data_IF_183551487015
#
_entry.id   IF_183551487015
#
_cell.length_a   1.000
_cell.length_b   1.000
_cell.length_c   1.000
_cell.angle_alpha   90.00
_cell.angle_beta   90.00
_cell.angle_gamma   90.00
#
_symmetry.space_group_name_H-M   'P 1'
#
loop_
_entity.id
_entity.type
_entity.pdbx_description
1 polymer ?
#
# COMPACT_ATOMS: atom_id res chain seq x y z
N UNK A 1 -11.05 -28.01 -36.51
CA UNK A 1 -9.79 -26.96 -35.93
C UNK A 1 -11.09 -25.61 -34.94
N UNK A 2 -10.20 -25.98 -33.68
CA UNK A 2 -10.81 -25.16 -32.29
C UNK A 2 -9.63 -23.55 -32.41
N UNK A 3 -10.31 -22.80 -32.78
CA UNK A 3 -9.33 -21.49 -32.53
C UNK A 3 -9.42 -20.75 -31.08
N UNK A 4 -8.58 -21.65 -30.74
CA UNK A 4 -8.78 -20.66 -29.01
C UNK A 4 -7.47 -20.01 -29.11
N UNK A 5 -8.00 -18.26 -28.97
CA UNK A 5 -7.91 -17.59 -29.42
C UNK A 5 -6.87 -17.48 -27.56
N UNK A 6 -5.82 -16.94 -27.93
CA UNK A 6 -4.81 -16.89 -26.33
C UNK A 6 -5.30 -16.11 -25.42
N UNK A 7 -5.59 -16.73 -24.11
CA UNK A 7 -6.01 -15.67 -22.78
C UNK A 7 -4.87 -15.13 -22.26
N UNK A 8 -5.28 -13.98 -23.02
CA UNK A 8 -4.25 -12.50 -22.40
C UNK A 8 -4.77 -12.22 -21.31
N UNK A 9 -4.07 -12.40 -19.95
CA UNK A 9 -4.11 -11.91 -18.63
C UNK A 9 -3.55 -10.98 -18.34
N UNK A 10 -4.31 -9.93 -17.74
CA UNK A 10 -3.15 -8.84 -17.27
C UNK A 10 -3.34 -8.55 -15.55
N UNK A 11 -2.05 -8.59 -15.12
CA UNK A 11 -2.11 -8.18 -14.04
C UNK A 11 -1.06 -7.21 -13.16
N UNK A 12 -1.85 -6.10 -13.06
CA UNK A 12 -1.00 -4.86 -12.49
C UNK A 12 -0.78 -4.77 -10.80
N UNK A 13 0.23 -4.81 -10.38
CA UNK A 13 0.77 -4.51 -8.90
C UNK A 13 1.11 -3.11 -9.00
N UNK A 14 1.05 -2.62 -7.79
CA UNK A 14 1.68 -1.28 -7.58
C UNK A 14 3.36 -1.00 -8.41
N UNK A 15 3.68 -1.73 -8.10
CA UNK A 15 5.26 -1.65 -9.06
C UNK A 15 5.37 -2.11 -9.99
N UNK A 16 4.89 -3.40 -10.38
CA UNK A 16 5.15 -4.33 -11.67
C UNK A 16 3.66 -4.94 -12.35
N UNK A 17 3.99 -4.71 -13.30
CA UNK A 17 2.72 -5.48 -14.40
C UNK A 17 3.03 -6.34 -14.80
N UNK A 18 2.30 -7.28 -14.68
CA UNK A 18 2.64 -8.86 -15.34
C UNK A 18 1.55 -9.55 -16.12
N UNK A 19 2.27 -10.06 -17.47
CA UNK A 19 1.20 -10.32 -18.63
C UNK A 19 1.35 -11.48 -18.59
N UNK A 20 0.44 -12.90 -18.38
CA UNK A 20 0.00 -13.88 -18.83
C UNK A 20 -0.38 -14.15 -20.49
N UNK A 21 1.21 -14.66 -21.59
CA UNK A 21 0.39 -15.06 -23.24
C UNK A 21 0.98 -16.50 -22.78
N UNK A 22 -0.33 -17.01 -23.38
CA UNK A 22 0.24 -18.75 -23.29
C UNK A 22 1.06 -19.36 -22.82
N UNK A 23 0.56 -19.39 -21.23
CA UNK A 23 1.56 -19.98 -19.93
C UNK A 23 2.59 -19.54 -19.60
N UNK A 24 3.01 -18.52 -20.35
CA UNK A 24 4.07 -17.61 -19.60
C UNK A 24 3.79 -16.40 -19.52
N UNK A 25 4.43 -16.03 -18.23
CA UNK A 25 4.16 -14.05 -17.36
C UNK A 25 5.33 -13.60 -17.71
N UNK A 26 4.80 -13.13 -18.46
CA UNK A 26 6.34 -11.63 -18.61
C UNK A 26 5.83 -10.38 -17.71
N UNK A 27 6.82 -9.97 -16.39
CA UNK A 27 6.18 -8.91 -15.73
C UNK A 27 7.43 -8.01 -15.84
N UNK A 28 6.99 -6.39 -16.32
CA UNK A 28 8.32 -5.45 -16.62
C UNK A 28 7.51 -4.35 -15.02
N UNK A 29 8.62 -3.64 -14.55
CA UNK A 29 8.58 -3.01 -14.01
C UNK A 29 7.79 -1.48 -14.29
N UNK A 30 6.91 -1.36 -13.66
CA UNK A 30 5.78 0.12 -14.26
C UNK A 30 7.15 1.35 -14.02
N UNK A 31 6.92 2.13 -14.65
CA UNK A 31 7.91 3.47 -15.43
C UNK A 31 7.46 4.33 -13.34
N UNK A 32 8.66 4.66 -13.31
CA UNK A 32 9.18 5.46 -11.98
C UNK A 32 7.89 6.77 -12.13
N UNK A 33 8.03 6.96 -13.70
CA UNK A 33 7.03 8.82 -13.71
C UNK A 33 6.43 9.04 -14.82
N UNK A 34 5.25 9.62 -14.47
CA UNK A 34 4.41 9.71 -15.86
C UNK A 34 4.69 10.51 -17.05
N UNK A 35 5.82 10.58 -17.42
CA UNK A 35 6.66 11.56 -18.62
C UNK A 35 6.00 10.96 -19.82
N UNK A 36 5.47 9.81 -20.29
CA UNK A 36 4.85 9.60 -20.73
C UNK A 36 3.62 9.54 -21.25
N UNK A 37 2.75 9.55 -19.80
CA UNK A 37 1.28 9.60 -20.19
C UNK A 37 0.46 10.87 -20.72
N UNK A 38 0.14 10.97 -21.60
CA UNK A 38 -0.96 11.71 -22.17
C UNK A 38 -2.29 12.05 -21.93
N UNK A 39 -3.08 12.80 -21.88
CA UNK A 39 -4.20 13.08 -21.39
C UNK A 39 -4.67 12.07 -20.25
N UNK A 40 -5.91 11.68 -19.69
CA UNK A 40 -6.40 10.35 -19.04
C UNK A 40 -5.32 9.36 -18.39
N UNK A 41 -4.44 8.95 -19.16
CA UNK A 41 -3.08 8.35 -18.54
C UNK A 41 -2.21 9.07 -17.69
N UNK A 42 -2.78 10.26 -18.15
CA UNK A 42 -1.10 11.01 -17.27
C UNK A 42 -2.04 11.36 -15.52
N UNK A 43 -3.43 11.09 -15.39
CA UNK A 43 -4.07 10.95 -14.28
C UNK A 43 -4.19 9.73 -13.37
N UNK A 44 -4.21 8.84 -14.14
CA UNK A 44 -4.00 7.73 -13.95
C UNK A 44 -2.75 7.27 -13.30
N UNK A 45 -1.43 7.73 -13.99
CA UNK A 45 -0.71 7.63 -13.70
C UNK A 45 -0.29 8.23 -12.48
N UNK A 46 -0.30 9.25 -12.50
CA UNK A 46 -0.29 10.29 -10.84
C UNK A 46 -0.93 10.01 -9.47
N UNK A 47 -1.94 9.30 -10.09
CA UNK A 47 -2.76 8.55 -8.71
C UNK A 47 -2.41 7.22 -8.63
N UNK A 48 -1.29 6.67 -9.08
CA UNK A 48 -0.60 5.56 -8.94
C UNK A 48 0.65 5.38 -8.11
N UNK A 49 1.54 6.96 -8.49
CA UNK A 49 2.47 7.10 -7.94
C UNK A 49 2.15 7.81 -6.74
N UNK A 50 1.00 8.38 -6.38
CA UNK A 50 0.51 8.72 -5.17
C UNK A 50 0.40 7.31 -4.35
N UNK A 51 -0.23 6.71 -4.66
CA UNK A 51 -0.67 5.18 -3.82
C UNK A 51 0.88 4.78 -3.75
N UNK A 52 1.53 4.54 -4.21
CA UNK A 52 3.23 4.46 -4.11
C UNK A 52 4.11 4.89 -3.24
N UNK A 53 3.71 6.32 -2.94
CA UNK A 53 4.10 7.02 -2.12
C UNK A 53 3.56 6.61 -0.99
N UNK A 54 2.63 7.20 -0.86
CA UNK A 54 1.65 6.81 0.53
C UNK A 54 1.95 5.62 1.14
N UNK A 55 1.67 4.30 0.68
CA UNK A 55 2.01 2.94 1.07
C UNK A 55 3.50 3.09 1.49
N UNK A 56 3.97 3.38 0.43
CA UNK A 56 6.06 3.37 1.21
C UNK A 56 6.06 4.36 2.55
N UNK A 57 5.49 5.23 2.69
CA UNK A 57 5.34 6.27 3.69
C UNK A 57 4.57 5.53 4.95
N UNK A 58 3.55 4.48 5.04
CA UNK A 58 2.95 4.21 5.56
C UNK A 58 3.72 2.73 6.10
N UNK A 59 4.48 2.32 5.45
CA UNK A 59 5.20 1.07 5.53
C UNK A 59 6.19 1.57 6.57
N UNK A 60 7.17 2.46 6.20
CA UNK A 60 8.19 2.88 7.00
C UNK A 60 7.60 3.41 8.57
N UNK A 61 6.25 3.81 8.48
CA UNK A 61 6.43 4.22 9.83
C UNK A 61 5.44 3.52 10.79
N UNK A 62 5.25 2.71 10.01
CA UNK A 62 4.66 1.06 10.64
C UNK A 62 6.14 0.89 11.23
N UNK A 63 7.21 0.49 10.42
CA UNK A 63 8.36 -0.02 11.15
C UNK A 63 8.87 0.83 11.90
N UNK A 64 8.38 2.00 11.98
CA UNK A 64 9.52 2.96 12.93
C UNK A 64 8.64 2.71 14.40
N UNK A 65 7.34 3.04 14.35
CA UNK A 65 6.03 2.38 15.30
C UNK A 65 6.48 1.22 16.15
N UNK A 66 6.96 -0.34 15.15
CA UNK A 66 7.50 -1.37 16.18
C UNK A 66 8.64 -0.88 16.72
N UNK A 67 9.89 -0.07 16.28
CA UNK A 67 11.18 0.29 16.70
C UNK A 67 10.86 1.12 18.27
N UNK A 68 9.89 1.71 18.03
CA UNK A 68 9.58 2.63 19.30
C UNK A 68 9.22 1.86 20.19
N UNK A 69 8.28 1.05 20.16
CA UNK A 69 7.63 0.08 21.10
C UNK A 69 8.26 -1.06 21.97
N UNK A 70 9.05 -1.74 21.04
CA UNK A 70 10.02 -2.55 21.22
C UNK A 70 11.17 -1.66 22.40
N UNK A 71 11.97 -0.69 21.70
CA UNK A 71 12.52 0.12 22.78
C UNK A 71 11.75 0.72 23.84
N UNK A 72 10.52 1.32 24.03
CA UNK A 72 9.87 1.62 25.43
C UNK A 72 9.95 0.66 26.43
N UNK A 73 9.96 -1.09 25.36
CA UNK A 73 9.65 -2.16 26.43
C UNK A 73 10.70 -2.61 26.93
N UNK A 74 12.06 -2.39 26.18
CA UNK A 74 13.63 -2.57 26.48
C UNK A 74 14.14 -1.61 27.61
N UNK A 75 13.92 -0.56 27.72
CA UNK A 75 14.35 0.43 27.90
C UNK A 75 13.35 0.78 29.20
N UNK A 76 13.19 0.66 30.25
CA UNK A 76 12.23 0.95 31.34
C UNK A 76 12.24 2.43 31.66
N UNK A 77 11.67 3.00 30.33
CA UNK A 77 12.11 4.73 30.10
C UNK A 77 10.95 5.31 31.02
N UNK A 78 11.43 5.07 32.48
CA UNK A 78 10.37 5.93 33.10
C UNK A 78 9.85 7.81 33.52
N UNK A 79 11.01 8.29 32.35
CA UNK A 79 11.45 9.58 32.32
C UNK A 79 10.92 10.21 30.71
N UNK A 80 10.71 9.72 29.81
CA UNK A 80 10.43 10.32 28.10
C UNK A 80 9.23 10.10 27.59
N UNK A 81 8.02 11.38 28.56
CA UNK A 81 6.75 11.51 28.42
C UNK A 81 6.75 11.72 26.83
N UNK A 82 7.85 12.42 26.02
CA UNK A 82 7.46 12.23 24.71
C UNK A 82 7.94 11.38 23.76
N UNK A 83 8.64 10.52 23.95
CA UNK A 83 8.89 9.26 23.49
C UNK A 83 7.55 8.32 23.49
N UNK A 84 6.84 8.41 24.38
CA UNK A 84 5.07 7.63 24.63
C UNK A 84 4.87 8.50 23.80
N UNK A 85 4.45 9.93 23.75
CA UNK A 85 3.67 10.46 22.94
C UNK A 85 3.58 10.25 21.15
N UNK A 86 5.22 10.05 20.86
CA UNK A 86 5.52 9.64 19.91
C UNK A 86 5.32 8.70 19.13
N UNK A 87 5.40 7.66 20.05
CA UNK A 87 4.77 6.45 20.18
C UNK A 87 3.67 6.06 19.60
N UNK A 88 2.60 6.77 20.01
CA UNK A 88 1.24 6.62 19.99
C UNK A 88 0.65 7.97 19.03
N UNK A 89 1.42 8.93 18.34
CA UNK A 89 0.96 9.26 17.01
C UNK A 89 1.73 8.73 15.82
N UNK A 90 2.88 8.05 15.73
CA UNK A 90 2.98 7.47 14.72
C UNK A 90 2.24 6.53 14.35
N UNK A 91 1.78 5.45 14.96
CA UNK A 91 0.59 4.37 14.31
C UNK A 91 -0.13 5.03 13.89
N UNK A 92 -1.19 6.09 14.60
CA UNK A 92 -2.39 6.69 13.70
C UNK A 92 -1.69 7.42 12.28
N UNK A 93 -1.03 7.81 12.09
CA UNK A 93 -0.44 8.50 11.31
C UNK A 93 -0.25 7.56 10.03
N UNK A 94 0.64 6.50 10.21
CA UNK A 94 0.64 5.06 9.76
C UNK A 94 -0.56 4.98 8.78
N UNK A 95 -1.86 4.76 9.95
CA UNK A 95 -3.19 4.30 9.24
C UNK A 95 -4.09 5.29 8.51
N UNK A 96 -3.41 6.71 8.61
CA UNK A 96 -3.94 7.69 7.64
C UNK A 96 -3.41 7.48 5.98
N UNK A 97 -1.86 7.43 6.19
CA UNK A 97 -1.26 7.35 5.14
C UNK A 97 -1.84 5.93 4.28
N UNK A 98 -1.69 4.78 4.80
CA UNK A 98 -2.46 3.51 4.95
C UNK A 98 -3.72 3.55 3.77
N UNK A 99 -4.72 4.34 4.83
CA UNK A 99 -6.32 4.21 4.39
C UNK A 99 -5.91 5.14 2.70
N UNK A 100 -5.07 6.42 2.70
CA UNK A 100 -5.31 7.25 1.87
C UNK A 100 -4.64 6.79 0.20
N UNK A 101 -3.14 5.80 0.74
CA UNK A 101 -2.59 4.79 -0.35
C UNK A 101 -3.65 3.83 -1.03
N UNK A 102 -4.25 3.36 0.04
CA UNK A 102 -5.26 2.60 -0.10
C UNK A 102 -6.37 2.68 -1.31
N UNK A 103 -6.87 3.66 -0.94
CA UNK A 103 -8.17 4.54 -1.43
C UNK A 103 -7.76 4.70 -2.50
N UNK A 104 -7.11 5.48 -2.94
CA UNK A 104 -5.94 6.06 -3.91
C UNK A 104 -5.73 4.86 -4.85
N UNK A 105 -5.53 3.37 -4.46
CA UNK A 105 -5.10 2.56 -4.79
C UNK A 105 -6.04 1.65 -5.78
N UNK A 106 -7.42 1.77 -4.85
CA UNK A 106 -8.52 0.83 -5.11
C UNK A 106 -9.14 1.65 -6.44
N UNK A 107 -9.04 3.28 -6.46
CA UNK A 107 -9.69 4.10 -7.33
C UNK A 107 -9.03 3.58 -8.77
N UNK A 108 -7.69 3.31 -8.59
CA UNK A 108 -6.81 3.30 -9.81
C UNK A 108 -7.60 1.79 -10.55
N UNK A 109 -7.68 0.86 -9.64
CA UNK A 109 -8.14 -0.43 -9.84
C UNK A 109 -9.90 -0.23 -10.49
N UNK A 110 -10.29 0.47 -10.28
CA UNK A 110 -12.04 0.49 -10.20
C UNK A 110 -12.38 1.63 -11.71
N UNK A 111 -11.65 1.86 -12.19
CA UNK A 111 -11.60 3.00 -13.63
C UNK A 111 -12.19 1.78 -14.57
N UNK A 112 -13.38 3.04 -15.39
CA UNK A 112 -13.87 2.02 -16.57
C UNK A 112 -13.36 1.21 -17.32
N UNK A 113 -13.28 -0.11 -17.18
CA UNK A 113 -12.47 -1.20 -17.93
C UNK A 113 -12.67 -2.42 -17.58
N UNK A 114 -13.74 -2.75 -16.21
CA UNK A 114 -13.77 -4.35 -15.85
C UNK A 114 -12.64 -5.11 -14.96
N UNK A 115 -11.82 -4.45 -14.60
CA UNK A 115 -10.48 -4.72 -13.90
C UNK A 115 -10.64 -5.48 -12.48
N UNK A 116 -10.67 -6.66 -12.41
CA UNK A 116 -11.37 -7.21 -11.24
C UNK A 116 -10.10 -7.12 -10.37
N UNK A 117 -10.66 -6.64 -8.88
CA UNK A 117 -9.67 -6.58 -7.78
C UNK A 117 -9.17 -7.54 -7.42
N UNK A 118 -7.59 -7.17 -7.38
CA UNK A 118 -6.61 -8.36 -7.35
C UNK A 118 -6.84 -9.11 -5.43
N UNK A 119 -5.83 -10.38 -5.06
CA UNK A 119 -5.75 -10.22 -4.00
C UNK A 119 -5.33 -9.81 -2.88
N UNK A 120 -4.32 -9.14 -3.73
CA UNK A 120 -3.30 -8.25 -2.77
C UNK A 120 -3.98 -6.65 -2.40
N UNK A 121 -5.00 -6.37 -3.23
CA UNK A 121 -5.60 -5.50 -2.56
C UNK A 121 -6.21 -5.58 -1.21
N UNK A 122 -6.52 -7.32 -0.69
CA UNK A 122 -7.64 -7.20 0.28
C UNK A 122 -6.25 -7.58 1.58
N UNK A 123 -5.30 -7.89 0.82
CA UNK A 123 -4.22 -7.90 2.00
C UNK A 123 -3.77 -6.70 2.37
N UNK A 124 -3.61 -5.84 1.44
CA UNK A 124 -3.46 -3.87 1.88
C UNK A 124 -4.79 -3.69 2.77
N UNK A 125 -5.78 -4.33 2.76
CA UNK A 125 -7.05 -3.91 3.67
C UNK A 125 -6.97 -4.47 4.86
N UNK A 126 -6.60 -5.80 4.83
CA UNK A 126 -6.20 -6.07 6.32
C UNK A 126 -4.85 -5.70 6.96
N UNK A 127 -3.83 -5.95 6.20
CA UNK A 127 -2.79 -5.15 7.11
C UNK A 127 -3.33 -3.57 7.81
N UNK A 128 -4.27 -2.85 6.87
CA UNK A 128 -4.57 -1.30 7.13
C UNK A 128 -5.67 -1.39 8.96
N UNK A 129 -6.12 -2.62 8.73
CA UNK A 129 -7.11 -3.04 10.10
C UNK A 129 -6.38 -3.08 11.13
N UNK A 130 -5.05 -4.40 10.66
CA UNK A 130 -4.22 -5.00 12.03
C UNK A 130 -3.82 -3.54 12.45
N UNK A 131 -3.08 -2.65 11.73
CA UNK A 131 -2.64 -1.43 12.40
C UNK A 131 -3.51 -0.73 12.60
N UNK A 132 -4.72 -0.40 12.66
CA UNK A 132 -5.64 0.21 13.26
C UNK A 132 -5.85 -0.52 14.99
N UNK A 133 -6.05 -1.52 14.75
CA UNK A 133 -5.92 -2.14 16.06
C UNK A 133 -4.38 -2.23 17.23
N UNK A 134 -3.87 -2.29 16.29
CA UNK A 134 -2.54 -1.95 16.90
C UNK A 134 -2.53 -0.40 17.34
N UNK A 135 -2.93 0.45 16.88
CA UNK A 135 -2.92 1.63 16.96
C UNK A 135 -3.86 1.86 18.09
N UNK A 136 -5.04 1.26 18.64
CA UNK A 136 -5.94 1.25 19.17
C UNK A 136 -5.48 0.81 20.51
N UNK A 137 -4.62 -0.62 20.60
CA UNK A 137 -4.31 -1.13 21.55
C UNK A 137 -2.86 -0.39 22.26
N UNK A 138 -2.28 0.50 21.34
CA UNK A 138 -1.32 1.88 22.19
C UNK A 138 -1.74 2.49 22.36
N UNK A 139 -2.76 2.74 22.65
CA UNK A 139 -3.12 3.92 23.19
C UNK A 139 -3.75 3.67 24.34
N UNK A 140 -4.50 2.68 24.50
CA UNK A 140 -5.16 1.75 25.43
C UNK A 140 -4.05 1.65 26.82
N UNK A 141 -2.93 1.29 26.42
CA UNK A 141 -1.76 0.97 27.46
C UNK A 141 -1.07 2.40 27.82
N UNK A 142 -1.47 2.74 29.37
CA UNK A 142 -1.04 3.14 30.47
C UNK A 142 0.02 3.66 30.43
#
# INVERSE_FOLDING_TARGET
GSSTSPLLTYNFGLWRGCVSLDGRMNCADLPSDCQEATGNGFQTCNKMMAARAFITIACILSGLSVVCLVMCAVIKTDSNHIVFMISKALPFVSFVAGIIGLAVGIAFVTAPGGRKISSAAFVGIAAVVINMIGAALALLIR
#
